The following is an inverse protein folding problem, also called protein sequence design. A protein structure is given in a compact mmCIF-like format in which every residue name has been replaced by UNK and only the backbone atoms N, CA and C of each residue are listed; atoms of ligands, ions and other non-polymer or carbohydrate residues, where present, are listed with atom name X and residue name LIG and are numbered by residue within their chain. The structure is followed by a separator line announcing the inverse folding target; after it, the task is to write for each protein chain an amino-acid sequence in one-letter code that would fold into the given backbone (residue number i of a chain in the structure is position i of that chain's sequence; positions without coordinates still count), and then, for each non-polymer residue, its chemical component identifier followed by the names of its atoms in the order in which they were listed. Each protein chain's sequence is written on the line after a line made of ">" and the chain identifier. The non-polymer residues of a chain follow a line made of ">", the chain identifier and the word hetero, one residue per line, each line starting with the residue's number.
data_IF_768171326152
#
_entry.id   IF_768171326152
#
_cell.length_a   1.000
_cell.length_b   1.000
_cell.length_c   1.000
_cell.angle_alpha   90.00
_cell.angle_beta   90.00
_cell.angle_gamma   90.00
#
_symmetry.space_group_name_H-M   'P 1'
#
loop_
_entity.id
_entity.type
_entity.pdbx_description
1 polymer ?
#
# COMPACT_ATOMS: atom_id res chain seq x y z
N UNK A 1 -2.03 14.68 0.76
CA UNK A 1 -3.08 13.63 0.68
C UNK A 1 -2.32 12.63 1.17
N UNK A 2 -2.90 12.04 2.37
CA UNK A 2 -2.84 10.49 3.12
C UNK A 2 -3.08 9.74 2.38
N UNK A 3 -2.60 8.42 2.32
CA UNK A 3 -2.72 7.11 1.68
C UNK A 3 -2.96 5.88 2.71
N UNK A 4 -3.70 5.59 2.81
CA UNK A 4 -3.82 4.20 3.83
C UNK A 4 -4.25 3.28 3.20
N UNK A 5 -3.09 2.10 4.06
CA UNK A 5 -2.74 0.33 3.13
C UNK A 5 -3.83 -0.12 4.32
N UNK A 6 -4.72 -0.91 3.29
CA UNK A 6 -5.78 -2.24 3.90
C UNK A 6 -5.81 -3.72 3.20
N UNK A 7 -5.89 -4.78 3.83
CA UNK A 7 -5.65 -5.46 3.45
C UNK A 7 -6.91 -6.00 2.63
N UNK A 8 -6.69 -6.46 1.30
CA UNK A 8 -8.00 -6.90 0.39
C UNK A 8 -8.95 -8.15 0.67
N UNK A 9 -8.23 -8.87 1.39
CA UNK A 9 -8.64 -9.65 1.94
C UNK A 9 -10.06 -10.00 2.74
N UNK A 10 -8.96 -8.99 4.36
CA UNK A 10 -10.05 -9.12 5.23
C UNK A 10 -10.23 -7.76 5.64
N UNK A 11 -9.90 -6.67 4.51
CA UNK A 11 -10.19 -5.05 4.55
C UNK A 11 -9.96 -4.50 5.85
N UNK A 12 -8.93 -5.23 6.62
CA UNK A 12 -8.85 -4.40 7.76
C UNK A 12 -7.22 -3.32 7.21
N UNK A 13 -7.14 -2.57 8.40
CA UNK A 13 -6.39 -1.76 8.09
C UNK A 13 -4.81 -2.57 8.51
N UNK A 14 -3.75 -2.39 7.55
CA UNK A 14 -2.19 -2.56 8.25
C UNK A 14 -1.13 -1.86 8.26
N UNK A 15 -1.75 -0.69 9.22
CA UNK A 15 -1.53 0.04 10.13
C UNK A 15 -0.04 0.75 9.04
N UNK A 16 -0.11 1.37 8.15
CA UNK A 16 0.49 2.00 7.07
C UNK A 16 -0.32 2.88 6.10
N UNK A 17 0.60 3.85 6.51
CA UNK A 17 0.11 5.15 5.76
C UNK A 17 1.17 5.82 4.95
N UNK A 18 1.06 6.52 3.92
CA UNK A 18 1.91 7.01 2.62
C UNK A 18 1.85 8.55 2.59
N UNK A 19 2.05 9.58 2.68
CA UNK A 19 1.90 10.81 2.12
C UNK A 19 2.22 11.29 1.32
N UNK A 20 1.57 11.77 0.76
CA UNK A 20 1.99 12.33 -0.79
C UNK A 20 2.87 13.27 -0.44
N UNK A 21 3.89 13.47 -1.97
CA UNK A 21 4.83 14.70 -1.74
C UNK A 21 4.45 15.35 -2.76
N UNK A 22 3.78 15.04 -3.94
CA UNK A 22 3.35 15.61 -5.01
C UNK A 22 3.68 15.99 -6.38
N UNK A 23 5.08 14.78 -6.20
CA UNK A 23 5.54 14.16 -7.65
C UNK A 23 5.26 12.72 -7.84
N UNK A 24 4.43 12.91 -9.23
CA UNK A 24 4.33 11.85 -9.61
C UNK A 24 5.12 10.83 -10.54
N UNK A 25 6.42 11.36 -10.42
CA UNK A 25 6.99 10.19 -11.27
C UNK A 25 8.40 9.95 -10.15
N UNK A 26 8.46 10.26 -8.78
CA UNK A 26 8.88 10.04 -7.87
C UNK A 26 8.50 8.43 -7.33
N UNK A 27 9.68 7.75 -7.43
CA UNK A 27 9.56 5.74 -6.93
C UNK A 27 9.37 6.29 -5.71
N UNK A 28 8.24 5.41 -4.71
CA UNK A 28 7.84 5.30 -3.87
C UNK A 28 7.93 4.48 -2.93
N UNK A 29 8.10 3.93 -2.11
CA UNK A 29 7.50 2.79 -1.13
C UNK A 29 8.55 1.65 -1.44
N UNK A 30 9.79 2.28 -1.76
CA UNK A 30 11.11 1.04 -2.25
C UNK A 30 11.48 -0.08 -0.93
N UNK A 31 11.91 -0.92 -1.33
CA UNK A 31 11.92 -1.87 0.00
C UNK A 31 11.17 -2.03 0.86
N UNK A 32 9.97 -1.47 0.38
CA UNK A 32 9.07 -2.01 1.49
C UNK A 32 7.83 -3.61 1.52
N UNK A 33 8.50 -4.10 1.95
CA UNK A 33 7.67 -5.31 2.52
C UNK A 33 6.54 -5.33 3.66
N UNK A 34 5.37 -5.47 3.28
CA UNK A 34 3.91 -5.78 4.34
C UNK A 34 3.11 -7.04 4.41
N UNK A 35 2.72 -7.23 5.00
CA UNK A 35 1.74 -8.50 5.25
C UNK A 35 0.60 -8.06 6.29
N UNK A 36 -0.18 -8.91 6.00
CA UNK A 36 -1.31 -8.47 6.69
C UNK A 36 -1.02 -9.42 8.23
N UNK A 37 -1.18 -9.03 9.17
CA UNK A 37 -1.21 -9.70 10.81
C UNK A 37 -2.12 -10.65 11.37
N UNK A 38 -3.37 -10.34 10.71
CA UNK A 38 -4.57 -11.41 10.27
C UNK A 38 -5.01 -12.04 9.53
N UNK A 39 -4.21 -12.23 8.01
CA UNK A 39 -4.68 -12.70 6.83
C UNK A 39 -2.78 -13.76 6.94
N UNK A 40 -2.12 -13.23 7.22
CA UNK A 40 -0.56 -14.29 6.95
C UNK A 40 -0.64 -15.28 7.17
N UNK A 41 -1.34 -16.20 7.99
CA UNK A 41 -1.19 -17.25 8.75
C UNK A 41 -2.41 -17.78 7.42
N UNK A 42 -3.30 -17.82 6.89
CA UNK A 42 -3.93 -18.34 6.03
C UNK A 42 -3.63 -17.79 4.20
N UNK A 43 -2.84 -16.55 4.35
CA UNK A 43 -2.25 -16.27 3.01
C UNK A 43 -0.65 -15.61 3.49
N UNK A 44 0.18 -16.30 2.97
CA UNK A 44 1.47 -16.04 3.37
C UNK A 44 2.29 -15.28 2.59
N UNK A 45 1.11 -14.38 1.74
CA UNK A 45 1.82 -13.13 0.47
C UNK A 45 2.31 -12.09 0.99
N UNK A 46 3.32 -12.15 1.53
CA UNK A 46 3.74 -10.66 1.52
C UNK A 46 3.91 -9.99 0.43
N UNK A 47 2.92 -8.56 0.54
CA UNK A 47 3.68 -7.38 -0.25
C UNK A 47 4.74 -6.69 -0.31
N UNK A 48 5.28 -7.06 -1.79
CA UNK A 48 6.68 -6.03 -2.05
C UNK A 48 6.17 -4.95 -2.71
N UNK A 49 5.97 -3.67 -2.64
CA UNK A 49 5.62 -2.31 -3.29
C UNK A 49 7.30 -2.13 -3.82
N UNK A 50 7.48 -2.70 -5.21
CA UNK A 50 8.45 -2.45 -5.45
C UNK A 50 8.81 -1.96 -6.83
N UNK A 51 9.23 -0.92 -7.12
CA UNK A 51 9.14 -0.05 -8.28
C UNK A 51 8.08 0.98 -8.05
N UNK A 52 7.09 0.89 -7.35
CA UNK A 52 6.21 2.00 -7.95
C UNK A 52 6.02 3.41 -7.56
N UNK A 53 5.25 4.27 -8.71
CA UNK A 53 5.21 5.67 -8.87
C UNK A 53 4.85 6.18 -7.36
N UNK A 54 4.79 7.19 -7.36
CA UNK A 54 3.41 8.21 -6.43
C UNK A 54 2.17 8.20 -7.39
N UNK A 55 2.22 8.66 -8.97
CA UNK A 55 0.83 8.59 -9.65
C UNK A 55 0.78 6.98 -10.14
N UNK A 56 1.00 5.97 -10.15
CA UNK A 56 0.48 4.71 -10.42
C UNK A 56 -0.15 4.16 -8.52
N UNK A 57 0.53 5.05 -7.57
CA UNK A 57 0.74 4.79 -6.01
C UNK A 57 -1.36 5.85 -5.87
N UNK A 58 -1.54 6.91 -6.69
CA UNK A 58 -2.59 7.64 -6.48
C UNK A 58 -3.86 6.88 -7.67
N UNK A 59 -3.50 6.75 -8.57
CA UNK A 59 -4.28 5.57 -9.32
C UNK A 59 -5.11 4.38 -8.79
N UNK A 60 -4.03 3.63 -8.25
CA UNK A 60 -4.53 2.41 -7.19
C UNK A 60 -5.35 3.14 -6.27
N UNK A 61 -5.02 4.01 -5.64
CA UNK A 61 -6.10 5.17 -4.24
C UNK A 61 -7.28 4.62 -4.38
N UNK A 62 -8.44 4.58 -4.07
CA UNK A 62 -9.87 4.66 -4.14
C UNK A 62 -10.20 5.26 -2.84
N UNK A 63 -10.53 7.00 -3.01
CA UNK A 63 -11.18 7.55 -1.40
C UNK A 63 -9.87 7.29 -0.66
N UNK A 64 -8.34 7.46 -0.90
CA UNK A 64 -7.19 7.72 -0.23
C UNK A 64 -7.20 6.04 0.62
N UNK A 65 -7.69 5.11 0.01
CA UNK A 65 -7.27 3.42 0.78
C UNK A 65 -6.59 2.87 -0.21
N UNK A 66 -5.61 1.98 -0.34
CA UNK A 66 -5.27 1.49 -1.10
C UNK A 66 -5.54 -0.36 -0.55
N UNK A 67 -6.36 -1.31 -1.28
CA UNK A 67 -6.34 -2.31 -1.13
C UNK A 67 -5.22 -3.09 -1.49
N UNK A 68 -4.52 -4.27 -0.71
CA UNK A 68 -3.51 -5.13 -0.82
C UNK A 68 -3.27 -6.19 -0.73
#
# INVERSE_FOLDING_TARGET
>A
MKIEFFCKYCRKSLHVAYETTGDKNTKVLQGIIMTCGHCHNKHPRAMSLHNVTEGELLEKAVAGKIYI
#
